data_IF_708618063671
#
_entry.id   IF_708618063671
#
_cell.length_a   1.000
_cell.length_b   1.000
_cell.length_c   1.000
_cell.angle_alpha   90.00
_cell.angle_beta   90.00
_cell.angle_gamma   90.00
#
_symmetry.space_group_name_H-M   'P 1'
#
loop_
_entity.id
_entity.type
_entity.pdbx_description
1 polymer ?
#
# COMPACT_ATOMS: atom_id res chain seq x y z
N UNK A 1 3.14 7.63 -12.40
CA UNK A 1 3.88 6.33 -12.66
C UNK A 1 5.15 6.19 -11.87
N UNK A 2 5.48 7.06 -10.91
CA UNK A 2 6.71 7.03 -10.35
C UNK A 2 6.94 5.77 -9.21
N UNK A 3 5.99 4.94 -8.68
CA UNK A 3 6.62 3.86 -8.69
C UNK A 3 6.75 2.81 -9.35
N UNK A 4 6.47 2.52 -10.37
CA UNK A 4 7.47 1.41 -11.48
C UNK A 4 8.89 2.17 -11.42
N UNK A 5 9.20 2.99 -12.18
CA UNK A 5 10.69 3.78 -11.98
C UNK A 5 11.40 3.40 -10.77
N UNK A 6 10.62 3.55 -9.22
CA UNK A 6 11.99 3.21 -8.14
C UNK A 6 11.84 1.33 -8.12
N UNK A 7 10.91 0.70 -8.72
CA UNK A 7 11.40 -0.64 -8.96
C UNK A 7 12.12 -1.43 -9.61
N UNK A 8 11.90 -0.42 -10.35
CA UNK A 8 12.84 -0.88 -11.74
C UNK A 8 13.88 -0.67 -11.11
N UNK A 9 14.72 0.53 -10.44
CA UNK A 9 15.73 0.97 -9.73
C UNK A 9 16.39 0.16 -8.92
N UNK A 10 15.39 -0.64 -8.02
CA UNK A 10 15.32 -1.80 -6.82
C UNK A 10 15.74 -2.81 -7.18
N UNK A 11 15.74 -3.27 -8.96
CA UNK A 11 15.67 -4.81 -9.38
C UNK A 11 17.08 -4.40 -10.14
N UNK A 12 17.33 -3.52 -10.44
CA UNK A 12 18.87 -2.81 -11.23
C UNK A 12 19.84 -3.10 -10.09
N UNK A 13 19.83 -3.03 -9.17
CA UNK A 13 20.05 -3.06 -7.60
C UNK A 13 21.01 -1.79 -7.46
N UNK A 14 20.53 -0.40 -8.26
CA UNK A 14 20.64 0.46 -7.97
C UNK A 14 20.37 0.97 -6.55
N UNK A 15 18.98 1.02 -6.07
CA UNK A 15 18.50 1.21 -4.64
C UNK A 15 18.07 0.09 -3.93
N UNK A 16 18.39 0.24 -2.68
CA UNK A 16 18.15 -0.72 -1.67
C UNK A 16 16.59 -0.91 -2.07
N UNK A 17 15.80 -2.19 -0.97
CA UNK A 17 14.56 -2.46 -1.25
C UNK A 17 13.53 -1.05 0.33
N UNK A 18 13.14 -0.22 -0.67
CA UNK A 18 12.76 0.92 0.18
C UNK A 18 11.22 0.54 -0.17
N UNK A 19 10.37 0.66 1.02
CA UNK A 19 8.53 0.70 0.90
C UNK A 19 8.56 2.22 0.34
N UNK A 20 7.07 1.97 -0.38
CA UNK A 20 6.77 3.21 -1.26
C UNK A 20 5.16 3.86 -0.35
N UNK A 21 4.99 4.59 0.25
CA UNK A 21 3.70 5.06 0.67
C UNK A 21 2.87 6.10 -0.41
N UNK A 22 1.93 5.63 -1.11
CA UNK A 22 1.18 6.60 -1.86
C UNK A 22 0.23 7.47 -0.96
N UNK A 23 0.60 9.12 -1.23
CA UNK A 23 -1.22 9.87 -0.84
C UNK A 23 -1.72 10.05 -1.58
N UNK A 24 -2.43 9.66 -1.72
CA UNK A 24 -4.16 10.12 -2.57
C UNK A 24 -4.91 11.34 -2.52
N UNK A 25 -5.21 11.82 -3.13
CA UNK A 25 -6.24 13.24 -3.38
C UNK A 25 -7.20 12.67 -2.83
N UNK A 26 -8.27 11.57 -3.28
CA UNK A 26 -9.67 11.17 -3.19
C UNK A 26 -9.54 9.63 -3.76
N UNK A 27 -10.59 9.13 -2.96
CA UNK A 27 -10.86 7.45 -2.79
C UNK A 27 -10.74 6.69 -4.87
N UNK A 28 -11.04 8.05 -5.35
CA UNK A 28 -11.09 7.44 -6.90
C UNK A 28 -9.50 7.42 -7.66
N UNK A 29 -8.43 7.65 -6.90
CA UNK A 29 -7.55 7.15 -7.14
C UNK A 29 -6.98 5.98 -6.88
N UNK A 30 -7.66 5.23 -5.89
CA UNK A 30 -7.03 3.97 -5.34
C UNK A 30 -7.43 2.77 -6.49
N UNK A 31 -8.26 3.03 -7.82
CA UNK A 31 -7.82 2.20 -9.00
C UNK A 31 -6.36 2.25 -9.34
N UNK A 32 -5.73 3.32 -9.42
CA UNK A 32 -4.55 4.04 -10.11
C UNK A 32 -3.75 3.15 -8.70
N UNK A 33 -3.21 3.61 -7.24
CA UNK A 33 -2.62 3.00 -6.75
C UNK A 33 -2.31 1.30 -6.73
N UNK A 34 -3.46 0.56 -6.65
CA UNK A 34 -3.62 -0.77 -7.29
C UNK A 34 -2.89 -1.47 -7.82
N UNK A 35 -2.54 -0.39 -9.18
CA UNK A 35 -2.23 -0.88 -10.53
C UNK A 35 -0.79 -0.48 -10.26
N UNK A 36 -0.06 0.17 -9.60
CA UNK A 36 1.39 0.65 -8.98
C UNK A 36 2.17 0.02 -8.77
N UNK A 37 1.86 -1.13 -7.93
CA UNK A 37 2.52 -1.87 -7.14
C UNK A 37 3.57 -0.89 -5.69
N UNK A 38 2.81 -0.05 -5.07
CA UNK A 38 2.51 0.93 -4.24
C UNK A 38 2.93 -0.10 -3.26
N UNK A 39 3.08 -0.26 -1.62
CA UNK A 39 3.43 -1.12 -0.92
C UNK A 39 2.17 -0.74 0.30
N UNK A 40 2.06 0.78 -0.03
CA UNK A 40 0.62 0.93 0.64
C UNK A 40 0.19 2.61 0.19
N UNK A 41 -1.14 3.50 0.39
CA UNK A 41 -1.51 4.30 -0.01
C UNK A 41 -2.46 4.59 0.78
N UNK A 42 -2.50 6.39 1.24
CA UNK A 42 -3.24 7.07 2.64
C UNK A 42 -4.35 7.73 1.26
N UNK A 43 -5.19 8.21 2.11
CA UNK A 43 -5.92 9.13 1.54
C UNK A 43 -6.63 10.41 2.06
N UNK A 44 -6.21 11.83 1.12
CA UNK A 44 -5.97 13.21 2.06
C UNK A 44 -8.00 13.07 2.66
N UNK A 45 -7.21 13.95 3.54
CA UNK A 45 -6.71 14.34 4.16
C UNK A 45 -5.54 13.81 5.25
N UNK A 46 -4.17 13.97 5.11
CA UNK A 46 -3.44 13.29 6.01
C UNK A 46 -3.78 13.85 7.63
N UNK A 47 -3.63 12.30 8.52
CA UNK A 47 -3.46 12.80 9.66
C UNK A 47 -2.14 12.30 10.15
N UNK A 48 -1.58 12.99 11.74
CA UNK A 48 -0.05 12.29 11.72
C UNK A 48 -0.26 10.81 12.39
N UNK A 49 -0.85 10.56 13.06
CA UNK A 49 -1.06 9.07 13.66
C UNK A 49 -1.06 7.90 12.72
N UNK A 50 -2.01 8.50 11.47
CA UNK A 50 -2.05 7.30 10.23
C UNK A 50 -1.50 7.61 9.44
N UNK A 51 -0.64 8.60 9.58
CA UNK A 51 1.12 8.55 8.29
C UNK A 51 1.78 7.50 9.02
N UNK A 52 2.13 7.76 10.42
CA UNK A 52 3.16 7.02 11.54
C UNK A 52 2.58 5.43 11.28
N UNK A 53 1.37 5.08 11.30
CA UNK A 53 1.08 3.94 11.58
C UNK A 53 1.52 3.37 9.94
N UNK A 54 0.53 3.90 8.79
CA UNK A 54 1.20 3.23 7.54
C UNK A 54 2.91 3.08 7.52
N UNK A 55 3.73 4.31 7.78
CA UNK A 55 4.78 3.92 7.68
C UNK A 55 5.60 3.08 8.72
N UNK A 56 5.06 2.47 9.92
CA UNK A 56 5.53 1.44 10.88
C UNK A 56 5.03 0.20 10.13
N UNK A 57 3.94 -0.20 9.70
CA UNK A 57 3.63 -1.03 8.66
C UNK A 57 4.49 -1.52 7.99
N UNK A 58 4.93 -0.60 6.46
CA UNK A 58 5.96 -0.61 5.79
C UNK A 58 7.21 -1.05 6.04
N UNK A 59 7.72 -0.58 6.94
CA UNK A 59 9.01 -0.35 7.46
C UNK A 59 9.08 -1.91 8.10
N UNK A 60 8.58 -2.57 8.68
CA UNK A 60 8.01 -3.81 8.91
C UNK A 60 7.42 -4.66 7.78
N UNK A 61 7.60 -4.69 7.18
CA UNK A 61 7.42 -5.06 5.68
C UNK A 61 5.68 -5.75 5.23
N UNK A 62 5.02 -5.12 6.42
CA UNK A 62 3.47 -5.52 6.13
C UNK A 62 2.87 -4.09 4.81
N UNK A 63 1.60 -4.37 4.27
CA UNK A 63 1.17 -3.41 3.47
C UNK A 63 -0.18 -2.36 4.22
N UNK A 64 -0.28 -1.62 3.72
CA UNK A 64 -1.65 -0.09 4.60
C UNK A 64 -2.04 0.04 3.18
N UNK A 65 -3.59 -0.09 3.12
CA UNK A 65 -4.32 0.28 2.08
C UNK A 65 -5.86 0.55 2.16
N UNK A 66 -6.29 2.23 2.02
CA UNK A 66 -7.48 2.86 2.22
C UNK A 66 -8.01 2.62 1.35
N UNK A 67 -9.55 2.84 1.48
CA UNK A 67 -10.53 2.91 -0.02
C UNK A 67 -10.54 1.64 -0.53
N UNK A 68 -10.40 0.22 0.14
CA UNK A 68 -10.32 -0.99 -0.31
C UNK A 68 -11.50 -1.84 0.73
N UNK A 69 -12.52 -2.18 -0.34
CA UNK A 69 -13.58 -3.01 0.97
C UNK A 69 -13.27 -4.08 1.22
N UNK A 70 -13.27 -4.06 3.04
CA UNK A 70 -12.78 -5.49 3.02
C UNK A 70 -14.00 -6.94 2.78
N UNK A 71 -13.50 -7.80 1.40
CA UNK A 71 -14.00 -8.64 1.45
C UNK A 71 -14.37 -9.46 2.77
N UNK A 72 -14.98 -9.42 3.69
CA UNK A 72 -15.45 -10.05 4.84
C UNK A 72 -15.88 -11.39 4.42
N UNK A 73 -15.80 -12.16 2.95
CA UNK A 73 -16.12 -13.32 2.64
C UNK A 73 -14.60 -14.17 2.42
N UNK A 74 -13.57 -13.46 2.65
CA UNK A 74 -12.78 -14.30 2.30
C UNK A 74 -12.06 -14.99 3.69
N UNK A 75 -12.28 -13.97 4.66
CA UNK A 75 -12.04 -14.82 6.22
C UNK A 75 -12.73 -16.01 6.13
N UNK A 76 -14.11 -16.24 5.98
CA UNK A 76 -14.90 -17.00 6.17
C UNK A 76 -14.71 -18.21 5.46
N UNK A 77 -13.46 -17.81 3.97
CA UNK A 77 -13.01 -19.37 3.45
C UNK A 77 -11.89 -19.88 3.99
N UNK A 78 -11.17 -19.01 4.58
CA UNK A 78 -10.23 -19.62 5.55
C UNK A 78 -9.94 -20.13 6.59
N UNK A 79 -11.45 -19.81 7.12
CA UNK A 79 -11.70 -20.67 8.40
C UNK A 79 -12.32 -21.97 7.88
N UNK A 80 -13.10 -22.06 7.04
CA UNK A 80 -13.86 -22.90 6.86
C UNK A 80 -13.01 -24.38 6.27
N UNK A 81 -12.04 -24.26 5.49
CA UNK A 81 -11.17 -25.24 5.51
C UNK A 81 -9.52 -25.37 6.12
N UNK A 82 -9.77 -25.19 7.99
CA UNK A 82 -9.14 -25.50 9.21
C UNK A 82 -10.11 -26.36 10.49
#
# INVERSE_FOLDING_TARGET
>A
AVCMSIRHEQAAGRLGDLPVLMLLDREADVFLAQRSHADGWLIKPLDAFRLRRATEALLAGYSYVEGVPLDEDADEAELADA
#
